data_IF_310144133179
#
_entry.id   IF_310144133179
#
_cell.length_a   1.000
_cell.length_b   1.000
_cell.length_c   1.000
_cell.angle_alpha   90.00
_cell.angle_beta   90.00
_cell.angle_gamma   90.00
#
_symmetry.space_group_name_H-M   'P 1'
#
loop_
_entity.id
_entity.type
_entity.pdbx_description
1 polymer ?
#
# COMPACT_ATOMS: atom_id res chain seq x y z
N UNK A 1 -11.92 22.65 -18.57
CA UNK A 1 -12.86 21.84 -18.83
C UNK A 1 -12.71 20.29 -19.37
N UNK A 2 -12.17 20.06 -20.38
CA UNK A 2 -11.87 18.92 -21.17
C UNK A 2 -10.99 17.99 -20.61
N UNK A 3 -9.78 18.31 -20.10
CA UNK A 3 -8.16 18.18 -19.62
C UNK A 3 -8.76 17.50 -18.40
N UNK A 4 -9.07 18.33 -17.65
CA UNK A 4 -10.05 17.34 -16.38
C UNK A 4 -10.90 16.39 -16.45
N UNK A 5 -11.40 16.65 -17.18
CA UNK A 5 -12.56 15.24 -17.42
C UNK A 5 -12.00 13.94 -17.95
N UNK A 6 -11.17 14.05 -18.58
CA UNK A 6 -10.04 13.00 -19.23
C UNK A 6 -9.12 12.56 -18.20
N UNK A 7 -8.47 13.66 -17.26
CA UNK A 7 -7.52 13.10 -16.09
C UNK A 7 -8.48 12.36 -15.11
N UNK A 8 -10.14 12.71 -14.48
CA UNK A 8 -10.78 12.34 -13.71
C UNK A 8 -11.03 10.52 -14.51
N UNK A 9 -11.71 10.63 -15.22
CA UNK A 9 -11.99 9.87 -16.30
C UNK A 9 -10.73 8.60 -16.02
N UNK A 10 -9.14 9.31 -16.66
CA UNK A 10 -8.22 8.07 -16.54
C UNK A 10 -8.02 7.67 -14.99
N UNK A 11 -8.32 8.42 -14.13
CA UNK A 11 -7.83 8.13 -12.23
C UNK A 11 -9.26 7.05 -12.17
N UNK A 12 -10.07 7.02 -12.31
CA UNK A 12 -11.34 6.26 -12.38
C UNK A 12 -11.08 4.60 -12.88
N UNK A 13 -10.44 4.66 -14.40
CA UNK A 13 -10.01 3.47 -14.93
C UNK A 13 -8.93 2.58 -14.48
N UNK A 14 -7.62 3.37 -13.79
CA UNK A 14 -7.12 3.25 -13.31
C UNK A 14 -7.65 2.58 -12.17
N UNK A 15 -8.03 3.14 -11.13
CA UNK A 15 -8.69 3.00 -9.67
C UNK A 15 -9.69 1.31 -9.78
N UNK A 16 -10.37 1.10 -10.82
CA UNK A 16 -11.20 -0.10 -11.15
C UNK A 16 -10.64 -0.90 -11.64
N UNK A 17 -9.47 -0.86 -12.64
CA UNK A 17 -8.66 -1.73 -12.70
C UNK A 17 -7.40 -2.61 -11.61
N UNK A 18 -7.31 -1.58 -10.51
CA UNK A 18 -6.34 -2.23 -9.34
C UNK A 18 -7.34 -2.60 -8.37
N UNK A 19 -9.05 -2.03 -8.51
CA UNK A 19 -9.73 -3.17 -7.89
C UNK A 19 -10.08 -4.45 -7.92
N UNK A 20 -10.11 -4.40 -9.58
CA UNK A 20 -10.00 -5.75 -9.62
C UNK A 20 -9.33 -6.62 -9.38
N UNK A 21 -7.55 -6.33 -10.00
CA UNK A 21 -6.44 -6.62 -9.53
C UNK A 21 -6.67 -7.23 -7.78
N UNK A 22 -7.12 -6.14 -7.21
CA UNK A 22 -7.05 -6.51 -5.62
C UNK A 22 -8.09 -7.53 -5.30
N UNK A 23 -9.53 -7.44 -5.72
CA UNK A 23 -10.34 -8.56 -5.82
C UNK A 23 -9.88 -9.48 -6.35
N UNK A 24 -9.53 -9.89 -7.26
CA UNK A 24 -8.56 -10.97 -7.70
C UNK A 24 -7.71 -12.02 -7.52
N UNK A 25 -6.90 -11.22 -6.84
CA UNK A 25 -5.75 -11.94 -6.58
C UNK A 25 -5.32 -11.72 -5.24
N UNK A 26 -5.32 -10.66 -4.41
CA UNK A 26 -5.46 -10.28 -2.68
C UNK A 26 -6.47 -10.64 -2.24
N UNK A 27 -7.61 -10.42 -2.33
CA UNK A 27 -8.97 -10.82 -1.23
C UNK A 27 -8.98 -12.09 -1.63
N UNK A 28 -9.01 -12.76 -2.65
CA UNK A 28 -8.75 -14.92 -2.02
C UNK A 28 -7.66 -15.05 -1.78
N UNK A 29 -6.68 -14.77 -1.56
CA UNK A 29 -5.44 -15.65 -1.26
C UNK A 29 -5.57 -15.51 0.19
N UNK A 30 -5.39 -16.53 0.95
CA UNK A 30 -5.27 -17.00 2.50
C UNK A 30 -4.36 -15.84 2.98
N UNK A 31 -3.11 -15.52 2.45
CA UNK A 31 -2.46 -14.07 3.44
C UNK A 31 -3.41 -13.00 3.49
N UNK A 32 -3.72 -12.49 2.07
CA UNK A 32 -4.04 -11.29 2.46
C UNK A 32 -5.75 -11.24 3.27
N UNK A 33 -6.59 -12.37 3.50
CA UNK A 33 -7.56 -12.45 4.37
C UNK A 33 -7.40 -11.80 5.35
N UNK A 34 -6.56 -12.32 6.07
CA UNK A 34 -5.91 -11.69 7.72
C UNK A 34 -4.93 -9.87 7.34
N UNK A 35 -5.27 -9.35 6.23
CA UNK A 35 -4.70 -8.09 6.38
C UNK A 35 -5.62 -7.50 5.47
N UNK A 36 -6.77 -6.51 6.15
CA UNK A 36 -8.08 -6.15 5.95
C UNK A 36 -7.49 -4.56 5.35
N UNK A 37 -7.51 -4.68 4.10
CA UNK A 37 -6.71 -3.57 3.74
C UNK A 37 -8.28 -2.78 2.90
N UNK A 38 -8.10 -1.48 2.59
CA UNK A 38 -9.11 -0.89 1.57
C UNK A 38 -8.73 0.56 1.07
N UNK A 39 -8.50 0.39 -0.17
CA UNK A 39 -8.50 1.45 -1.42
C UNK A 39 -8.69 2.91 -0.66
N UNK A 40 -8.62 3.90 -0.52
CA UNK A 40 -9.25 4.81 -0.60
C UNK A 40 -8.78 6.04 -1.15
N UNK A 41 -8.07 6.11 -1.83
CA UNK A 41 -7.27 6.74 -3.09
C UNK A 41 -6.45 6.11 -3.62
N UNK A 42 -6.69 6.74 -4.43
CA UNK A 42 -5.18 6.07 -5.73
C UNK A 42 -5.27 7.42 -6.76
N UNK A 43 -3.59 7.08 -7.49
CA UNK A 43 -3.43 8.01 -8.59
C UNK A 43 -1.93 7.14 -8.87
N UNK A 44 -1.76 7.64 -10.20
CA UNK A 44 -0.10 7.13 -10.93
C UNK A 44 1.00 7.52 -9.98
N UNK A 45 1.46 6.55 -9.45
CA UNK A 45 2.65 6.47 -8.67
C UNK A 45 2.24 6.89 -7.22
N UNK A 46 0.61 6.45 -6.77
CA UNK A 46 0.51 6.59 -5.67
C UNK A 46 -0.83 5.87 -4.95
N UNK A 47 -0.87 5.50 -3.70
CA UNK A 47 -2.13 4.95 -3.12
C UNK A 47 -2.16 5.19 -1.86
N UNK A 48 -3.34 5.98 -1.33
CA UNK A 48 -3.50 5.45 -0.05
C UNK A 48 -4.61 4.44 0.64
N UNK A 49 -3.93 3.63 1.40
CA UNK A 49 -5.03 2.54 2.25
C UNK A 49 -4.88 2.63 3.21
N UNK A 50 -6.21 2.15 3.92
CA UNK A 50 -6.45 2.33 5.06
C UNK A 50 -6.44 0.53 5.24
N UNK A 51 -6.21 0.22 6.93
CA UNK A 51 -5.95 -0.52 7.73
C UNK A 51 -6.28 -0.60 8.83
N UNK A 52 -7.08 -1.38 9.16
CA UNK A 52 -7.79 -1.82 10.24
C UNK A 52 -7.05 -3.03 11.69
N UNK A 53 -6.27 -2.51 12.78
CA UNK A 53 -5.57 -3.13 13.59
C UNK A 53 -6.63 -3.95 14.50
N UNK A 54 -6.74 -5.09 13.53
CA UNK A 54 -7.66 -6.06 14.88
C UNK A 54 -6.64 -7.34 15.84
N UNK A 55 -7.39 -7.36 16.43
CA UNK A 55 -6.81 -8.11 17.92
C UNK A 55 -5.56 -9.35 17.15
N UNK A 56 -6.24 -9.79 16.17
CA UNK A 56 -5.20 -11.49 15.71
C UNK A 56 -4.33 -10.70 14.83
N UNK A 57 -3.89 -8.88 14.95
CA UNK A 57 -2.79 -8.57 14.40
C UNK A 57 -2.20 -8.01 15.10
N UNK A 58 -1.81 -7.95 16.43
CA UNK A 58 -1.54 -7.63 17.62
C UNK A 58 -0.55 -8.66 18.37
N UNK A 59 0.26 -8.01 19.30
CA UNK A 59 1.11 -8.71 19.53
C UNK A 59 0.52 -9.36 21.63
N UNK A 60 0.62 -9.85 22.38
CA UNK A 60 0.28 -9.78 23.95
C UNK A 60 0.07 -8.95 24.40
N UNK A 61 0.57 -7.54 23.88
CA UNK A 61 0.53 -6.04 24.86
C UNK A 61 -0.99 -5.61 23.98
N UNK A 62 -1.49 -6.29 23.32
CA UNK A 62 -2.27 -5.43 21.92
C UNK A 62 -2.02 -4.72 21.11
N UNK A 63 -0.54 -4.27 20.95
CA UNK A 63 -0.06 -3.48 19.99
C UNK A 63 0.21 -4.16 18.39
N UNK A 64 0.44 -3.05 17.29
CA UNK A 64 0.05 -3.87 16.20
C UNK A 64 1.47 -4.75 16.32
N UNK A 65 1.85 -5.98 15.74
CA UNK A 65 3.03 -6.52 15.42
C UNK A 65 3.64 -5.70 14.13
N UNK A 66 4.95 -5.61 14.75
CA UNK A 66 5.91 -5.17 13.28
C UNK A 66 6.30 -5.97 12.02
N UNK A 67 6.41 -6.95 12.00
CA UNK A 67 5.87 -7.84 10.73
C UNK A 67 4.23 -7.70 10.18
N UNK A 68 3.06 -7.67 10.99
CA UNK A 68 2.40 -7.21 9.97
C UNK A 68 2.41 -5.62 9.69
N UNK A 69 2.88 -4.65 10.31
CA UNK A 69 3.34 -3.37 10.00
C UNK A 69 3.85 -2.90 8.44
N UNK A 70 5.10 -4.50 8.47
CA UNK A 70 6.12 -4.42 7.74
C UNK A 70 4.83 -5.42 6.40
N UNK A 71 4.15 -6.08 6.63
CA UNK A 71 3.41 -6.82 5.87
C UNK A 71 2.41 -5.27 4.90
N UNK A 72 1.87 -4.59 5.35
CA UNK A 72 1.07 -3.63 5.48
C UNK A 72 2.03 -2.90 4.68
N UNK A 73 2.80 -1.95 4.87
CA UNK A 73 3.70 -1.24 3.86
C UNK A 73 4.23 -2.20 2.51
N UNK A 74 4.70 -3.25 3.02
CA UNK A 74 4.92 -3.88 1.39
C UNK A 74 3.97 -3.99 0.39
N UNK A 75 2.54 -3.76 0.74
CA UNK A 75 1.62 -4.42 0.37
C UNK A 75 1.07 -2.56 0.08
N UNK A 76 1.19 -1.70 0.60
CA UNK A 76 1.04 -0.31 0.50
C UNK A 76 1.94 -0.27 -0.95
N UNK A 77 3.45 0.17 -0.61
CA UNK A 77 3.99 0.11 -2.01
C UNK A 77 4.47 -0.92 -3.16
N UNK A 78 3.87 -2.11 -3.14
CA UNK A 78 3.60 -2.45 -4.10
C UNK A 78 2.78 -2.20 -5.06
N UNK A 79 1.48 -1.87 -3.92
CA UNK A 79 0.66 -1.51 -4.95
C UNK A 79 0.45 -0.28 -5.82
N UNK A 80 1.59 0.98 -4.92
CA UNK A 80 1.86 1.87 -5.30
C UNK A 80 2.82 1.98 -6.70
N UNK A 81 3.72 1.15 -7.25
CA UNK A 81 4.28 0.61 -8.28
C UNK A 81 3.62 0.03 -9.01
N UNK A 82 2.51 -0.83 -8.93
CA UNK A 82 1.53 -1.15 -10.04
C UNK A 82 0.72 -0.42 -10.18
N UNK A 83 0.47 0.91 -9.65
CA UNK A 83 -0.29 1.90 -10.65
C UNK A 83 0.49 2.42 -12.18
N UNK A 84 1.88 1.99 -11.85
CA UNK A 84 2.51 2.37 -13.09
C UNK A 84 2.58 0.84 -14.37
N UNK A 85 1.62 0.04 -13.92
CA UNK A 85 1.41 -0.97 -14.74
C UNK A 85 2.51 -1.84 -14.98
N UNK A 86 2.68 -2.01 -14.04
CA UNK A 86 3.50 -2.96 -13.75
C UNK A 86 3.57 -4.26 -13.01
N UNK A 87 3.87 -5.49 -13.16
CA UNK A 87 4.14 -6.88 -11.67
C UNK A 87 5.49 -6.40 -11.34
N UNK A 88 5.54 -6.68 -9.86
CA UNK A 88 6.75 -6.04 -9.16
C UNK A 88 7.20 -6.99 -8.68
N UNK A 89 8.02 -7.62 -7.67
CA UNK A 89 8.85 -7.81 -6.74
C UNK A 89 9.41 -7.45 -5.88
N UNK A 90 9.64 -7.72 -4.32
CA UNK A 90 9.97 -6.78 -3.71
C UNK A 90 11.53 -7.26 -3.47
N UNK A 91 12.15 -6.81 -3.63
CA UNK A 91 13.89 -6.71 -3.73
C UNK A 91 14.20 -6.90 -1.97
N UNK A 92 13.93 -5.14 -1.52
CA UNK A 92 14.57 -5.41 -0.05
C UNK A 92 13.26 -4.32 1.08
N UNK A 93 13.15 -4.03 1.82
CA UNK A 93 12.24 -2.94 2.36
C UNK A 93 12.97 -2.57 3.82
N UNK A 94 13.01 -1.11 3.88
CA UNK A 94 13.89 -0.80 4.92
C UNK A 94 12.56 0.01 5.67
N UNK A 95 12.15 0.07 6.89
CA UNK A 95 11.10 0.55 8.06
C UNK A 95 12.15 1.35 9.46
N UNK A 96 10.62 2.57 9.34
CA UNK A 96 11.40 2.87 10.93
C UNK A 96 9.96 2.58 11.35
N UNK A 97 9.91 2.33 12.82
CA UNK A 97 8.70 2.30 13.74
C UNK A 97 8.93 3.97 14.61
N UNK A 98 7.72 4.22 14.68
CA UNK A 98 8.39 5.50 15.29
C UNK A 98 6.91 5.69 16.37
N UNK A 99 5.84 4.98 15.94
CA UNK A 99 5.16 5.13 17.30
C UNK A 99 3.86 3.37 17.16
N UNK A 100 3.87 3.32 18.30
CA UNK A 100 2.92 1.71 18.31
C UNK A 100 1.55 2.41 18.36
N UNK A 101 1.18 1.97 17.23
CA UNK A 101 -0.64 1.64 17.09
C UNK A 101 -1.50 0.19 18.04
N UNK A 102 -2.12 0.57 18.59
CA UNK A 102 -3.15 -0.25 19.21
C UNK A 102 -4.31 -0.84 19.15
N UNK A 103 -5.15 -2.40 19.04
CA UNK A 103 -6.13 -2.97 18.28
C UNK A 103 -6.85 -1.67 18.15
N UNK A 104 -7.75 -2.11 17.58
CA UNK A 104 -9.29 -1.31 17.12
C UNK A 104 -9.31 -0.08 16.63
N UNK A 105 -8.10 0.29 16.47
CA UNK A 105 -7.51 1.73 15.61
C UNK A 105 -7.49 1.09 14.22
N UNK A 106 -7.36 2.72 13.35
CA UNK A 106 -7.16 2.40 12.21
C UNK A 106 -5.49 3.29 12.05
N UNK A 107 -4.78 2.79 10.87
CA UNK A 107 -3.74 3.32 9.81
C UNK A 107 -4.28 3.55 8.64
N UNK A 108 -3.92 4.69 8.29
CA UNK A 108 -3.65 5.13 6.84
C UNK A 108 -2.23 5.17 6.25
N UNK A 109 -2.02 4.37 5.51
CA UNK A 109 -0.92 4.22 4.67
C UNK A 109 -1.21 5.08 3.55
N UNK A 110 0.48 5.89 2.96
CA UNK A 110 0.26 6.48 1.42
C UNK A 110 1.44 6.16 1.35
N UNK A 111 1.67 5.28 -0.04
CA UNK A 111 3.16 5.14 -0.83
C UNK A 111 2.84 6.03 -2.26
N UNK A 112 3.98 6.30 -2.08
CA UNK A 112 4.65 7.16 -3.25
C UNK A 112 5.64 6.56 -4.26
N UNK A 113 5.42 6.15 -5.41
CA UNK A 113 7.30 5.76 -6.16
C UNK A 113 7.60 7.36 -6.30
N UNK A 114 8.88 7.04 -5.91
CA UNK A 114 10.13 8.37 -5.89
C UNK A 114 10.84 8.05 -6.95
N UNK A 115 11.11 6.88 -7.63
CA UNK A 115 11.82 6.51 -8.55
C UNK A 115 11.59 5.48 -9.37
N UNK A 116 11.18 5.69 -10.71
CA UNK A 116 11.08 4.49 -12.03
C UNK A 116 12.04 4.64 -12.58
N UNK A 117 12.71 3.22 -12.61
CA UNK A 117 14.17 3.41 -13.64
C UNK A 117 13.65 2.09 -14.75
N UNK A 118 13.99 1.34 -15.59
CA UNK A 118 13.65 0.06 -16.65
C UNK A 118 13.88 -1.55 -16.09
N UNK A 119 14.57 -1.31 -14.71
CA UNK A 119 14.22 -2.63 -14.09
C UNK A 119 13.92 -2.37 -12.82
N UNK A 120 14.10 -1.39 -12.02
CA UNK A 120 13.63 -1.23 -10.54
C UNK A 120 12.83 0.18 -10.24
N UNK A 121 11.99 -0.32 -9.53
CA UNK A 121 11.13 1.07 -9.10
C UNK A 121 11.48 1.46 -7.24
N UNK A 122 11.62 2.54 -6.99
CA UNK A 122 11.80 2.83 -5.71
C UNK A 122 10.36 3.58 -4.84
N UNK A 123 9.76 2.94 -3.70
CA UNK A 123 8.73 3.53 -3.33
C UNK A 123 9.42 3.98 -1.88
N UNK A 124 8.46 4.93 -1.65
CA UNK A 124 8.60 5.41 0.09
C UNK A 124 6.68 5.32 0.49
N UNK A 125 6.91 4.90 1.69
CA UNK A 125 5.53 5.30 2.38
C UNK A 125 5.48 6.08 4.03
N UNK A 126 4.27 6.51 4.49
CA UNK A 126 4.24 7.11 5.59
C UNK A 126 3.20 6.64 6.15
N UNK A 127 2.97 6.23 7.15
CA UNK A 127 1.56 5.35 8.23
C UNK A 127 1.13 6.31 9.01
N UNK A 128 -0.03 6.81 9.10
CA UNK A 128 -0.68 7.49 10.24
C UNK A 128 -1.53 7.01 11.48
N UNK A 129 -1.54 7.48 12.38
CA UNK A 129 -3.08 6.62 13.24
C UNK A 129 -4.27 7.89 12.97
N UNK A 130 -4.98 7.56 13.56
CA UNK A 130 -6.64 8.52 13.81
C UNK A 130 -5.97 10.12 14.01
N UNK A 131 -5.37 10.69 14.57
CA UNK A 131 -4.88 11.63 14.85
C UNK A 131 -3.77 12.43 13.96
N UNK A 132 -3.53 11.37 12.88
CA UNK A 132 -2.76 12.02 11.82
C UNK A 132 -1.04 12.28 12.37
N UNK A 133 -1.28 11.43 13.30
CA UNK A 133 0.39 11.25 14.12
C UNK A 133 1.04 9.80 13.30
N UNK A 134 2.58 10.19 12.63
CA UNK A 134 3.36 9.47 11.95
C UNK A 134 3.27 8.03 13.12
N UNK A 135 3.32 6.93 12.52
CA UNK A 135 3.48 5.55 13.13
C UNK A 135 4.37 4.99 12.27
N UNK A 136 5.07 4.82 11.18
CA UNK A 136 5.80 4.31 10.37
C UNK A 136 6.17 5.21 9.25
N UNK A 137 7.22 4.96 9.13
CA UNK A 137 8.14 5.26 7.62
C UNK A 137 8.68 4.33 6.89
N UNK A 138 8.50 4.13 5.72
CA UNK A 138 9.37 3.00 5.12
C UNK A 138 9.80 3.31 3.69
N UNK A 139 10.72 2.43 2.57
CA UNK A 139 11.08 2.92 2.09
C UNK A 139 11.15 1.18 1.18
N UNK A 140 11.35 1.12 0.07
CA UNK A 140 10.93 -0.42 -0.62
C UNK A 140 11.93 -0.25 -2.29
N UNK A 141 12.76 -1.11 -2.87
CA UNK A 141 12.86 -1.44 -3.74
C UNK A 141 12.14 -2.47 -4.42
N UNK A 142 11.86 -2.36 -5.67
CA UNK A 142 11.01 -3.24 -6.31
C UNK A 142 11.69 -3.92 -7.78
N UNK A 143 11.51 -4.81 -8.05
CA UNK A 143 12.26 -5.36 -9.58
C UNK A 143 10.87 -5.44 -10.48
N UNK A 144 11.30 -4.90 -11.35
CA UNK A 144 9.94 -4.97 -12.68
C UNK A 144 10.10 -6.51 -13.01
N UNK A 145 9.16 -7.10 -13.19
CA UNK A 145 8.80 -8.32 -14.02
C UNK A 145 8.12 -8.32 -15.76
N UNK A 146 7.47 -7.38 -15.77
CA UNK A 146 6.76 -7.29 -16.78
C UNK A 146 5.42 -6.33 -16.59
N UNK A 147 4.87 -6.28 -17.62
CA UNK A 147 3.88 -5.37 -17.69
C UNK A 147 2.45 -5.84 -17.04
N UNK A 148 1.41 -5.49 -16.39
CA UNK A 148 0.58 -6.20 -15.66
C UNK A 148 -0.49 -6.33 -16.91
N UNK A 149 -0.96 -7.09 -17.01
CA UNK A 149 -2.16 -7.63 -18.15
C UNK A 149 -3.42 -6.67 -18.23
#
# INVERSE_FOLDING_TARGET
MNTERHAEANKEALRNRLQNIYVGVYKNTPYFKNLPCEIEDIDEGWVRLRFAIKPHLCNYRGIASGGVLAAFCDTLMGMASRTLGYRVTTLEINMNYIRRIEQDHYLTGIGQVVHQGGKTIVVECECFDESGCIVVKGRSSFYVLGKLD
#
